data_IF_978110091047
#
_entry.id   IF_978110091047
#
_cell.length_a   1.000
_cell.length_b   1.000
_cell.length_c   1.000
_cell.angle_alpha   90.00
_cell.angle_beta   90.00
_cell.angle_gamma   90.00
#
_symmetry.space_group_name_H-M   'P 1'
#
loop_
_entity.id
_entity.type
_entity.pdbx_description
1 polymer ?
#
# COMPACT_ATOMS: atom_id res chain seq x y z
N UNK A 1 -24.70 19.51 21.74
CA UNK A 1 -23.60 19.43 22.31
C UNK A 1 -22.14 19.56 21.38
N UNK A 2 -21.17 20.39 21.43
CA UNK A 2 -20.79 20.97 20.51
C UNK A 2 -19.29 19.74 20.80
N UNK A 3 -19.40 18.92 18.71
CA UNK A 3 -18.30 18.26 19.18
C UNK A 3 -17.32 18.91 19.36
N UNK A 4 -16.34 18.51 20.20
CA UNK A 4 -15.01 19.06 20.17
C UNK A 4 -14.39 18.23 19.06
N UNK A 5 -13.71 18.75 18.20
CA UNK A 5 -12.41 18.82 17.23
C UNK A 5 -11.69 17.59 17.82
N UNK A 6 -12.17 16.02 17.85
CA UNK A 6 -11.20 15.12 18.03
C UNK A 6 -9.97 15.45 17.35
N UNK A 7 -8.46 15.56 18.70
CA UNK A 7 -7.30 15.22 17.99
C UNK A 7 -6.97 14.12 17.44
N UNK A 8 -6.13 13.67 16.28
CA UNK A 8 -5.82 12.37 15.93
C UNK A 8 -4.49 12.32 16.05
N UNK A 9 -4.20 11.28 15.98
CA UNK A 9 -2.35 10.90 15.15
C UNK A 9 -2.83 9.91 14.55
N UNK A 10 -1.44 9.57 13.53
CA UNK A 10 -1.74 8.24 12.57
C UNK A 10 -0.38 8.03 12.73
N UNK A 11 -0.09 6.68 12.54
CA UNK A 11 0.79 5.70 12.71
C UNK A 11 1.27 4.96 11.28
N UNK A 12 0.40 5.13 10.15
CA UNK A 12 0.79 4.96 8.72
C UNK A 12 0.11 5.99 7.64
N UNK A 13 0.66 5.91 6.42
CA UNK A 13 0.40 6.78 5.33
C UNK A 13 -1.16 6.60 4.98
N UNK A 14 -1.67 5.81 4.70
CA UNK A 14 -2.64 5.36 4.36
C UNK A 14 -4.20 6.10 5.72
N UNK A 15 -3.34 5.71 6.72
CA UNK A 15 -4.71 6.43 7.94
C UNK A 15 -4.33 8.04 7.56
N UNK A 16 -3.28 8.67 7.29
CA UNK A 16 -2.97 9.74 6.97
C UNK A 16 -4.05 10.46 6.38
N UNK A 17 -3.88 9.84 5.16
CA UNK A 17 -4.77 10.29 3.64
C UNK A 17 -5.98 10.28 3.98
N UNK A 18 -6.44 9.45 4.68
CA UNK A 18 -7.77 9.32 5.44
C UNK A 18 -8.20 10.74 5.90
N UNK A 19 -7.28 11.01 6.68
CA UNK A 19 -8.06 11.43 7.73
C UNK A 19 -8.07 13.03 6.86
N UNK A 20 -6.85 13.36 6.79
CA UNK A 20 -6.93 14.75 5.45
C UNK A 20 -8.49 14.77 4.48
N UNK A 21 -8.54 13.46 3.81
CA UNK A 21 -9.26 13.10 2.70
C UNK A 21 -11.12 13.57 3.82
N UNK A 22 -11.09 13.85 4.65
CA UNK A 22 -12.33 13.43 5.57
C UNK A 22 -12.29 14.83 6.10
N UNK A 23 -11.14 16.04 6.13
CA UNK A 23 -10.94 17.63 6.29
C UNK A 23 -10.39 17.54 7.62
N UNK A 24 -10.40 16.25 8.42
CA UNK A 24 -9.47 16.82 9.94
C UNK A 24 -7.91 16.81 9.15
N UNK A 25 -7.03 17.17 10.28
CA UNK A 25 -6.04 17.08 10.16
C UNK A 25 -5.43 16.43 11.62
N UNK A 26 -3.90 15.36 11.50
CA UNK A 26 -3.48 14.75 12.42
C UNK A 26 -2.50 15.79 13.49
N UNK A 27 -2.74 15.20 14.56
CA UNK A 27 -1.89 15.87 15.23
C UNK A 27 -0.06 15.77 15.39
N UNK A 28 -0.31 14.34 14.50
CA UNK A 28 1.35 13.61 14.94
C UNK A 28 0.70 12.47 13.88
N UNK A 29 1.87 12.63 13.09
CA UNK A 29 1.62 11.10 11.78
C UNK A 29 2.73 10.34 11.69
N UNK A 30 3.07 9.04 10.65
CA UNK A 30 3.98 8.76 10.56
C UNK A 30 5.12 8.86 9.69
N UNK A 31 6.70 8.48 9.73
CA UNK A 31 7.18 8.89 9.51
C UNK A 31 7.62 9.12 7.60
N UNK A 32 6.78 8.20 7.06
CA UNK A 32 6.83 8.30 5.90
C UNK A 32 5.07 9.44 5.07
N UNK A 33 4.74 9.32 5.85
CA UNK A 33 3.57 10.36 5.85
C UNK A 33 4.13 11.83 4.92
N UNK A 34 3.98 11.67 3.52
CA UNK A 34 4.60 12.88 2.68
C UNK A 34 3.21 13.36 1.88
N UNK A 35 1.85 12.17 2.10
CA UNK A 35 0.54 12.79 1.25
C UNK A 35 -0.19 12.99 2.47
N UNK A 36 -1.43 14.21 2.18
CA UNK A 36 -0.76 15.32 1.43
C UNK A 36 0.20 16.10 1.63
N UNK A 37 1.13 17.18 1.11
CA UNK A 37 2.27 17.79 1.50
C UNK A 37 2.24 18.49 3.31
N UNK A 38 1.00 18.72 3.29
CA UNK A 38 0.83 19.28 4.72
C UNK A 38 1.11 18.27 5.64
N UNK A 39 1.15 17.00 5.51
CA UNK A 39 1.56 15.68 6.14
C UNK A 39 2.99 15.87 6.83
N UNK A 40 3.80 15.97 5.66
CA UNK A 40 5.48 16.18 5.93
C UNK A 40 5.74 16.90 7.06
N UNK A 41 5.26 17.83 7.43
CA UNK A 41 5.69 19.10 8.07
C UNK A 41 5.02 18.61 9.83
N UNK A 42 4.38 17.17 9.85
CA UNK A 42 3.72 17.06 11.53
C UNK A 42 4.81 16.38 12.48
N UNK A 43 4.75 16.30 13.01
CA UNK A 43 5.47 15.19 14.46
C UNK A 43 5.71 13.83 14.27
N UNK A 44 6.23 13.36 13.95
CA UNK A 44 6.46 11.88 13.22
C UNK A 44 6.38 11.07 15.06
N UNK A 45 5.36 10.48 15.38
CA UNK A 45 5.08 9.19 16.08
C UNK A 45 5.61 7.89 16.20
N UNK A 46 6.31 7.50 14.78
CA UNK A 46 7.30 6.61 15.01
C UNK A 46 8.59 6.75 14.01
N UNK A 47 9.59 5.46 13.40
CA UNK A 47 10.52 5.99 13.31
C UNK A 47 10.82 4.16 12.59
N UNK A 48 11.73 4.38 11.14
CA UNK A 48 12.14 2.85 10.81
C UNK A 48 13.05 2.51 11.68
N UNK A 49 13.54 1.35 11.62
CA UNK A 49 14.28 0.38 12.11
C UNK A 49 15.55 -0.19 11.00
N UNK A 50 14.95 0.03 9.74
CA UNK A 50 15.83 -1.08 9.15
C UNK A 50 15.95 0.35 8.06
N UNK A 51 17.33 0.13 7.34
CA UNK A 51 18.13 0.97 6.15
C UNK A 51 16.95 0.98 4.83
N UNK A 52 15.91 2.04 4.61
CA UNK A 52 15.37 2.13 3.78
C UNK A 52 15.95 2.00 2.02
N UNK A 53 17.55 2.97 1.77
CA UNK A 53 18.02 2.49 1.02
C UNK A 53 19.25 1.81 0.67
N UNK A 54 19.16 0.79 1.44
CA UNK A 54 19.80 -0.14 0.67
C UNK A 54 19.50 -1.42 -0.62
N UNK A 55 20.01 -2.32 -0.61
CA UNK A 55 19.49 -3.12 -1.88
C UNK A 55 18.43 -3.79 -1.08
N UNK A 56 17.61 -4.87 -2.08
CA UNK A 56 16.27 -5.49 -2.23
C UNK A 56 16.75 -6.82 -0.95
N UNK A 57 17.78 -7.02 -0.83
CA UNK A 57 18.11 -8.57 -0.36
C UNK A 57 18.63 -8.62 1.11
N UNK A 58 18.96 -7.28 1.87
CA UNK A 58 19.97 -6.32 2.55
C UNK A 58 18.43 -5.53 3.28
N UNK A 59 17.83 -5.00 2.72
CA UNK A 59 16.73 -5.09 3.10
C UNK A 59 15.70 -5.68 4.06
N UNK A 60 15.27 -6.64 3.12
CA UNK A 60 15.06 -8.00 3.47
C UNK A 60 15.61 -9.07 5.04
N UNK A 61 16.91 -9.01 4.93
CA UNK A 61 17.31 -9.05 5.89
C UNK A 61 17.21 -8.30 6.80
N UNK A 62 17.21 -6.96 7.13
CA UNK A 62 17.42 -6.55 8.16
C UNK A 62 15.81 -6.18 8.91
N UNK A 63 14.64 -6.54 7.87
CA UNK A 63 13.64 -6.77 7.84
C UNK A 63 13.17 -8.16 9.08
N UNK A 64 13.34 -9.28 8.55
CA UNK A 64 13.72 -10.27 9.32
C UNK A 64 13.85 -10.17 10.56
N UNK A 65 15.33 -9.79 10.61
CA UNK A 65 16.01 -9.47 11.85
C UNK A 65 15.02 -8.54 12.88
N UNK A 66 14.55 -7.44 12.53
CA UNK A 66 14.14 -6.24 12.93
C UNK A 66 12.60 -6.78 13.75
N UNK A 67 11.64 -8.15 12.88
CA UNK A 67 10.87 -8.82 13.40
C UNK A 67 11.15 -9.78 14.39
N UNK A 68 12.07 -10.16 14.33
CA UNK A 68 12.68 -11.10 15.63
C UNK A 68 12.88 -10.20 16.86
N UNK A 69 13.02 -9.22 16.56
CA UNK A 69 13.99 -8.36 17.68
C UNK A 69 12.58 -6.64 18.08
N UNK A 70 11.50 -7.04 17.84
CA UNK A 70 10.00 -5.93 18.13
C UNK A 70 9.92 -5.23 17.13
N UNK A 71 9.80 -5.72 16.33
CA UNK A 71 9.16 -4.74 15.05
C UNK A 71 10.37 -3.98 13.89
N UNK A 72 9.63 -3.80 13.01
CA UNK A 72 10.31 -3.07 12.01
C UNK A 72 10.53 -1.51 12.59
N UNK A 73 9.17 -0.93 13.01
CA UNK A 73 9.00 0.10 13.34
C UNK A 73 8.82 0.48 15.08
N UNK A 74 9.94 1.57 15.54
CA UNK A 74 9.81 1.67 16.94
C UNK A 74 8.95 3.17 17.12
N UNK A 75 7.83 2.77 18.04
CA UNK A 75 6.80 3.99 18.45
C UNK A 75 7.11 4.86 19.29
N UNK A 76 7.36 6.32 19.15
CA UNK A 76 7.36 7.58 19.90
C UNK A 76 6.28 7.54 20.74
N UNK A 77 6.50 7.15 21.75
CA UNK A 77 5.16 7.63 22.96
C UNK A 77 5.12 8.72 23.40
N UNK A 78 6.79 9.78 23.44
CA UNK A 78 7.14 10.95 24.03
C UNK A 78 5.62 11.56 23.21
N UNK A 79 6.44 12.01 21.73
CA UNK A 79 5.30 12.31 20.94
C UNK A 79 4.06 12.34 20.55
N UNK A 80 3.59 11.07 21.52
CA UNK A 80 1.96 10.93 21.16
C UNK A 80 1.31 11.66 22.41
N UNK A 81 2.29 11.20 23.60
CA UNK A 81 2.14 12.06 24.77
C UNK A 81 1.92 13.49 24.79
N UNK A 82 3.06 14.34 23.93
CA UNK A 82 3.14 15.89 23.84
C UNK A 82 2.19 16.25 22.42
N UNK A 83 1.46 15.65 21.70
CA UNK A 83 0.84 15.83 20.68
C UNK A 83 -0.65 15.79 21.45
N UNK A 84 -1.20 14.84 22.36
CA UNK A 84 -2.31 14.73 23.18
C UNK A 84 -3.42 14.25 22.65
N UNK A 85 -3.24 13.19 21.09
CA UNK A 85 -4.25 12.75 20.79
C UNK A 85 -5.26 11.58 21.28
N UNK A 86 -6.80 12.03 20.96
CA UNK A 86 -7.96 11.21 22.02
C UNK A 86 -8.32 10.02 20.78
N UNK A 87 -7.44 9.97 19.53
CA UNK A 87 -7.10 8.87 19.07
C UNK A 87 -6.29 8.60 18.09
N UNK A 88 -5.71 7.35 18.18
CA UNK A 88 -4.95 6.77 17.55
C UNK A 88 -4.66 6.26 16.46
N UNK A 89 -4.33 6.29 15.01
CA UNK A 89 -5.07 5.11 14.03
C UNK A 89 -4.10 4.22 13.89
N UNK A 90 -4.08 2.98 13.75
CA UNK A 90 -3.23 1.80 13.20
C UNK A 90 -3.43 1.19 12.29
N UNK A 91 -2.56 0.30 11.51
CA UNK A 91 -3.33 -0.50 10.49
C UNK A 91 -2.83 -2.02 10.94
N UNK A 92 -3.56 -2.81 10.96
CA UNK A 92 -3.24 -4.43 11.09
C UNK A 92 -2.71 -5.25 10.01
N UNK A 93 -2.81 -4.51 8.41
CA UNK A 93 -2.46 -5.20 7.41
C UNK A 93 -1.37 -6.58 7.50
N UNK A 94 -0.38 -6.27 7.86
CA UNK A 94 1.35 -6.27 6.92
C UNK A 94 2.02 -6.85 8.96
N UNK A 95 2.13 -8.05 9.21
CA UNK A 95 3.12 -8.30 10.74
C UNK A 95 4.25 -7.78 10.73
N UNK A 96 4.78 -7.41 9.20
CA UNK A 96 6.19 -6.49 9.49
C UNK A 96 6.45 -5.26 9.28
N UNK A 97 5.40 -4.89 7.90
CA UNK A 97 5.61 -3.98 7.55
C UNK A 97 4.45 -2.75 7.76
N UNK A 98 3.89 -2.89 9.02
CA UNK A 98 2.67 -2.04 9.44
C UNK A 98 3.35 -1.73 11.12
N UNK A 99 2.66 -1.31 11.88
CA UNK A 99 3.36 -1.19 13.76
C UNK A 99 1.95 -1.96 13.85
N UNK A 100 2.96 -3.03 14.73
CA UNK A 100 1.66 -4.21 15.52
C UNK A 100 1.20 -3.34 16.43
N UNK A 101 -0.08 -3.48 15.99
CA UNK A 101 -1.17 -3.18 17.12
C UNK A 101 -1.00 -3.46 19.23
N UNK A 102 0.10 -4.34 19.14
CA UNK A 102 0.93 -4.76 20.35
C UNK A 102 1.52 -3.70 20.72
N UNK A 103 2.55 -3.25 19.74
CA UNK A 103 3.11 -2.24 20.09
C UNK A 103 2.48 -0.75 20.44
N UNK A 104 1.47 -0.83 19.74
CA UNK A 104 0.74 0.31 19.79
C UNK A 104 -0.33 0.60 21.78
N UNK A 105 -0.66 -1.00 21.88
CA UNK A 105 -1.18 -0.91 23.04
C UNK A 105 -0.46 -0.27 23.80
N UNK A 106 1.05 -1.13 23.89
CA UNK A 106 1.41 -1.14 25.22
C UNK A 106 2.95 0.43 25.08
N UNK A 107 2.96 1.03 23.99
CA UNK A 107 2.71 2.49 24.04
C UNK A 107 2.08 3.42 24.64
N UNK A 108 0.72 2.52 24.51
CA UNK A 108 -0.41 4.04 25.07
C UNK A 108 -0.35 3.93 26.44
N UNK A 109 -0.21 2.47 27.03
CA UNK A 109 -0.38 1.90 28.55
C UNK A 109 0.73 2.55 29.14
N UNK A 110 2.06 2.36 28.64
CA UNK A 110 3.80 3.37 28.97
C UNK A 110 3.67 4.60 29.24
N UNK A 111 3.23 5.07 28.39
CA UNK A 111 2.86 6.58 28.39
C UNK A 111 1.55 7.14 29.12
N UNK A 112 0.66 6.31 29.45
CA UNK A 112 -0.70 6.80 29.80
C UNK A 112 -1.57 7.34 29.43
N UNK A 113 -1.67 6.88 27.65
CA UNK A 113 -2.31 8.23 26.86
C UNK A 113 -3.47 7.81 27.02
N UNK A 114 -4.76 8.96 27.20
CA UNK A 114 -5.83 9.18 27.12
C UNK A 114 -6.50 9.31 25.90
N UNK A 115 -6.12 8.23 24.94
CA UNK A 115 -6.85 7.94 23.84
C UNK A 115 -7.46 6.88 23.25
N UNK A 116 -8.29 6.61 22.30
CA UNK A 116 -9.13 5.60 21.21
C UNK A 116 -8.18 5.21 19.88
N UNK A 117 -7.63 3.56 19.99
CA UNK A 117 -7.04 2.68 19.57
C UNK A 117 -8.22 2.34 18.73
N UNK A 118 -7.60 2.95 17.07
CA UNK A 118 -8.66 2.30 16.16
C UNK A 118 -7.58 1.68 14.69
N UNK A 119 -7.97 0.63 14.48
CA UNK A 119 -7.03 -0.11 13.71
C UNK A 119 -7.86 -0.50 12.46
N UNK A 120 -7.03 0.10 11.29
CA UNK A 120 -7.78 -0.73 9.93
C UNK A 120 -7.10 -1.61 9.87
N UNK A 121 -7.78 -2.71 8.70
CA UNK A 121 -7.06 -3.81 7.98
C UNK A 121 -7.91 -4.02 6.62
N UNK A 122 -7.19 -3.16 6.00
CA UNK A 122 -8.06 -3.28 4.40
C UNK A 122 -7.32 -4.43 3.57
N UNK A 123 -8.02 -5.64 3.17
CA UNK A 123 -7.26 -6.60 2.50
C UNK A 123 -8.16 -6.71 0.89
N UNK A 124 -8.78 -5.99 0.68
CA UNK A 124 -10.16 -5.29 -0.53
C UNK A 124 -9.98 -3.71 -0.44
N UNK A 125 -10.45 -2.92 -1.94
CA UNK A 125 -11.24 -2.03 -1.94
C UNK A 125 -12.10 -1.97 -0.96
N UNK A 126 -13.23 -2.94 -1.07
CA UNK A 126 -14.28 -2.80 0.35
C UNK A 126 -14.41 -2.57 1.67
N UNK A 127 -12.84 -3.29 2.05
CA UNK A 127 -12.41 -3.04 3.14
C UNK A 127 -11.88 -1.74 3.45
N UNK A 128 -11.23 -1.33 2.36
CA UNK A 128 -10.74 0.82 2.40
C UNK A 128 -12.09 1.26 2.39
N UNK A 129 -13.08 0.37 1.80
CA UNK A 129 -14.63 1.63 2.12
C UNK A 129 -14.96 1.94 3.87
N UNK A 130 -15.24 0.37 4.01
CA UNK A 130 -15.58 0.45 5.51
C UNK A 130 -14.11 0.83 6.50
N UNK A 131 -13.08 1.00 6.09
CA UNK A 131 -11.96 1.87 7.06
C UNK A 131 -12.48 3.34 6.90
N UNK A 132 -12.98 4.17 6.14
CA UNK A 132 -13.40 4.77 5.63
C UNK A 132 -14.14 5.76 6.28
N UNK A 133 -14.82 4.68 6.63
CA UNK A 133 -16.72 5.11 6.97
C UNK A 133 -16.03 5.15 8.87
N UNK A 134 -15.52 4.12 9.05
CA UNK A 134 -14.99 4.28 10.43
C UNK A 134 -14.19 5.02 11.23
N UNK A 135 -12.82 5.51 10.24
CA UNK A 135 -12.54 6.97 10.44
C UNK A 135 -13.60 7.67 10.67
N UNK A 136 -14.31 7.87 9.76
CA UNK A 136 -15.39 8.80 9.66
C UNK A 136 -16.06 9.03 10.93
N UNK A 137 -16.84 7.85 11.40
CA UNK A 137 -17.12 8.33 12.14
C UNK A 137 -17.02 8.80 13.26
N UNK A 138 -15.69 7.72 13.92
CA UNK A 138 -14.42 7.80 14.70
C UNK A 138 -14.11 9.42 14.95
N UNK A 139 -14.58 10.73 14.07
CA UNK A 139 -14.34 11.93 13.76
C UNK A 139 -15.37 12.38 14.04
N UNK A 140 -16.55 12.09 14.02
CA UNK A 140 -17.56 12.58 13.17
C UNK A 140 -17.89 13.52 12.04
N UNK A 141 -17.75 12.47 11.28
CA UNK A 141 -17.30 13.36 9.43
C UNK A 141 -17.71 11.81 8.88
N UNK A 142 -19.15 11.42 9.04
CA UNK A 142 -20.04 10.59 8.52
C UNK A 142 -19.93 11.04 7.33
N UNK A 143 -20.73 11.99 6.80
CA UNK A 143 -21.26 12.26 6.13
C UNK A 143 -20.15 12.50 4.57
N UNK A 144 -19.28 13.30 5.23
CA UNK A 144 -17.88 13.94 4.32
C UNK A 144 -17.31 11.86 3.75
N UNK A 145 -17.15 10.72 4.83
CA UNK A 145 -16.66 9.81 4.27
C UNK A 145 -17.90 9.25 3.38
N UNK A 146 -18.72 9.28 3.22
CA UNK A 146 -19.99 8.56 2.95
C UNK A 146 -19.83 9.30 1.32
N UNK A 147 -19.44 10.80 1.04
CA UNK A 147 -19.09 11.26 -0.04
C UNK A 147 -17.62 10.94 -0.67
N UNK A 148 -16.69 10.87 0.27
CA UNK A 148 -15.97 10.45 -0.63
C UNK A 148 -15.93 8.53 -0.82
N UNK A 149 -16.63 7.80 -0.11
CA UNK A 149 -16.45 6.12 -0.73
C UNK A 149 -17.10 6.44 -1.95
N UNK A 150 -18.38 7.38 -2.22
CA UNK A 150 -19.20 7.34 -3.43
C UNK A 150 -18.32 8.24 -4.69
N UNK A 151 -17.54 9.06 -4.38
CA UNK A 151 -16.68 9.03 -5.67
C UNK A 151 -15.68 8.10 -5.54
N UNK A 152 -14.95 7.47 -4.72
CA UNK A 152 -14.11 6.33 -5.19
C UNK A 152 -14.78 5.11 -5.88
N UNK A 153 -15.92 4.55 -5.32
CA UNK A 153 -17.14 3.74 -5.88
C UNK A 153 -16.76 4.15 -7.31
N UNK A 154 -17.57 5.47 -7.26
CA UNK A 154 -18.21 6.18 -9.29
C UNK A 154 -16.21 5.49 -9.82
N UNK A 155 -15.17 6.05 -9.31
CA UNK A 155 -14.07 5.94 -9.91
C UNK A 155 -13.96 4.63 -10.46
N UNK A 156 -14.41 4.15 -9.81
CA UNK A 156 -13.92 2.12 -9.67
C UNK A 156 -14.84 1.81 -10.98
N UNK A 157 -16.13 2.44 -10.71
CA UNK A 157 -16.82 1.80 -12.08
C UNK A 157 -16.76 2.40 -13.21
N UNK A 158 -16.34 3.93 -13.47
CA UNK A 158 -15.51 4.36 -14.60
C UNK A 158 -13.99 3.45 -15.17
N UNK A 159 -13.19 3.06 -14.89
CA UNK A 159 -12.04 2.10 -14.85
C UNK A 159 -13.04 0.80 -15.59
N UNK A 160 -13.68 0.08 -14.73
CA UNK A 160 -14.34 -1.42 -15.08
C UNK A 160 -15.21 -1.13 -16.50
N UNK A 161 -15.76 -0.09 -16.56
CA UNK A 161 -16.63 0.15 -18.00
C UNK A 161 -15.87 0.45 -19.08
N UNK A 162 -14.56 1.17 -19.02
CA UNK A 162 -13.95 1.18 -19.90
C UNK A 162 -12.93 -0.42 -20.29
N UNK A 163 -12.79 -0.93 -19.80
CA UNK A 163 -12.11 -2.66 -19.75
C UNK A 163 -13.17 -3.23 -20.93
N UNK A 164 -11.97 -3.93 -21.98
CA UNK A 164 -12.24 -4.25 -23.27
C UNK A 164 -12.93 -5.20 -22.79
N UNK A 165 -13.75 -6.00 -23.65
CA UNK A 165 -14.22 -7.17 -23.76
C UNK A 165 -13.41 -8.65 -24.64
N UNK A 166 -11.85 -8.87 -23.99
CA UNK A 166 -11.02 -9.74 -24.40
C UNK A 166 -10.86 -10.62 -23.59
N UNK A 167 -10.06 -11.48 -24.31
CA UNK A 167 -9.31 -12.82 -23.53
C UNK A 167 -8.39 -12.20 -21.90
N UNK A 168 -8.93 -13.03 -21.04
CA UNK A 168 -8.28 -12.57 -19.82
C UNK A 168 -6.49 -13.38 -20.03
N UNK A 169 -5.57 -12.10 -19.73
CA UNK A 169 -4.38 -11.98 -19.56
C UNK A 169 -3.88 -12.61 -18.35
N UNK A 170 -2.91 -13.39 -17.96
CA UNK A 170 -2.27 -13.93 -17.12
C UNK A 170 -1.12 -12.23 -16.85
N UNK A 171 -1.69 -12.63 -15.09
CA UNK A 171 -0.52 -10.99 -14.40
C UNK A 171 0.24 -11.79 -13.53
N UNK A 172 1.14 -11.18 -13.57
CA UNK A 172 2.01 -11.24 -12.70
C UNK A 172 2.55 -9.79 -11.82
N UNK A 173 2.73 -9.63 -10.51
CA UNK A 173 2.80 -7.90 -9.76
C UNK A 173 3.38 -8.54 -9.16
N UNK A 174 4.92 -8.12 -8.56
CA UNK A 174 6.13 -8.35 -7.93
C UNK A 174 6.20 -7.41 -6.69
N UNK A 175 5.61 -7.81 -5.65
CA UNK A 175 5.92 -6.63 -4.20
C UNK A 175 7.27 -6.59 -3.67
N UNK A 176 7.79 -7.88 -3.79
CA UNK A 176 9.28 -7.64 -3.53
C UNK A 176 10.05 -8.57 -4.72
N UNK A 177 11.60 -7.93 -5.15
CA UNK A 177 12.23 -8.47 -6.13
C UNK A 177 13.25 -9.98 -5.41
N UNK A 178 13.70 -9.81 -4.19
CA UNK A 178 14.39 -10.86 -3.75
C UNK A 178 14.76 -10.46 -2.18
N UNK A 179 13.84 -11.88 -1.76
CA UNK A 179 13.17 -12.76 -2.69
C UNK A 179 12.34 -12.36 -3.41
N UNK A 180 11.83 -13.74 -4.67
CA UNK A 180 10.50 -12.67 -5.33
C UNK A 180 9.40 -13.06 -4.12
N UNK A 181 8.46 -11.96 -4.65
CA UNK A 181 7.44 -12.24 -3.60
C UNK A 181 6.15 -11.69 -4.59
N UNK A 182 5.16 -12.35 -4.82
CA UNK A 182 3.95 -11.97 -5.22
C UNK A 182 3.02 -11.34 -4.62
N UNK A 183 2.39 -10.12 -5.01
CA UNK A 183 1.70 -9.31 -4.90
C UNK A 183 -0.05 -9.99 -4.09
N UNK A 184 -0.56 -9.24 -3.06
CA UNK A 184 -1.60 -9.94 -2.20
C UNK A 184 -2.21 -8.83 -1.71
N UNK A 185 -3.45 -8.93 -0.90
CA UNK A 185 -4.60 -7.93 -0.46
C UNK A 185 -5.18 -7.83 -1.68
N UNK A 186 -5.36 -6.23 -2.15
CA UNK A 186 -5.83 -5.99 -3.04
C UNK A 186 -5.94 -6.08 -4.90
N UNK A 187 -4.53 -6.56 -4.54
CA UNK A 187 -3.77 -6.87 -5.65
C UNK A 187 -5.01 -7.70 -6.92
N UNK A 188 -4.84 -9.23 -6.21
CA UNK A 188 -5.22 -9.90 -7.47
C UNK A 188 -7.01 -9.45 -7.29
N UNK A 189 -7.85 -8.85 -6.37
CA UNK A 189 -8.89 -8.66 -6.52
C UNK A 189 -8.78 -7.53 -7.77
N UNK A 190 -8.17 -6.44 -8.00
CA UNK A 190 -8.13 -5.78 -8.96
C UNK A 190 -7.74 -5.87 -9.97
N UNK A 191 -6.58 -7.18 -10.27
CA UNK A 191 -6.43 -7.54 -11.38
C UNK A 191 -7.85 -8.18 -12.33
N UNK A 192 -8.46 -8.75 -11.08
CA UNK A 192 -9.31 -9.57 -11.91
C UNK A 192 -10.73 -8.17 -11.82
N UNK A 193 -10.65 -7.51 -11.20
CA UNK A 193 -12.01 -6.32 -11.96
C UNK A 193 -11.37 -5.88 -13.35
N UNK A 194 -10.12 -5.97 -13.59
CA UNK A 194 -9.76 -5.44 -14.99
C UNK A 194 -9.90 -6.77 -16.13
N UNK A 195 -10.66 -7.60 -15.18
CA UNK A 195 -11.06 -9.04 -16.64
C UNK A 195 -9.72 -9.81 -16.83
N UNK A 196 -8.62 -9.69 -16.22
CA UNK A 196 -7.62 -10.31 -16.28
C UNK A 196 -7.33 -11.24 -14.91
N UNK A 197 -6.30 -12.24 -15.38
CA UNK A 197 -6.03 -13.50 -14.58
C UNK A 197 -4.79 -12.79 -13.51
N UNK A 198 -4.64 -13.10 -12.04
CA UNK A 198 -3.78 -13.27 -11.44
C UNK A 198 -3.28 -14.62 -11.09
N UNK A 199 -3.74 -15.24 -10.73
CA UNK A 199 -3.51 -17.23 -10.56
C UNK A 199 -2.20 -17.36 -9.97
N UNK A 200 -1.60 -16.54 -9.45
CA UNK A 200 -0.51 -16.67 -8.42
C UNK A 200 -0.59 -16.45 -6.85
N UNK A 201 -1.82 -15.83 -6.48
CA UNK A 201 -2.19 -15.73 -4.68
C UNK A 201 -3.68 -15.48 -4.93
N UNK A 202 -4.74 -15.58 -4.30
CA UNK A 202 -5.81 -15.40 -3.55
C UNK A 202 -6.32 -14.35 -3.40
N UNK A 203 -7.36 -13.60 -3.83
CA UNK A 203 -7.93 -12.75 -3.67
C UNK A 203 -7.80 -12.35 -1.77
N UNK A 204 -7.66 -10.91 -1.54
CA UNK A 204 -7.42 -10.70 0.08
C UNK A 204 -5.96 -11.31 1.12
N UNK A 205 -5.71 -12.55 0.04
CA UNK A 205 -4.47 -13.50 0.93
C UNK A 205 -3.34 -12.40 0.83
N UNK A 206 -2.36 -12.15 2.21
CA UNK A 206 -1.19 -11.55 2.17
C UNK A 206 -0.21 -11.72 1.03
N UNK A 207 1.03 -10.78 0.50
CA UNK A 207 1.59 -11.12 -0.03
C UNK A 207 2.67 -12.45 0.27
N UNK A 208 3.26 -13.09 -0.54
CA UNK A 208 4.18 -14.13 -0.26
C UNK A 208 5.28 -14.47 -1.14
N UNK A 209 6.42 -15.17 -0.66
CA UNK A 209 7.08 -15.48 -1.54
C UNK A 209 7.29 -16.13 -2.32
N UNK A 210 7.70 -16.47 -3.96
CA UNK A 210 7.40 -16.92 -4.82
C UNK A 210 8.08 -18.12 -5.51
N UNK A 211 8.71 -19.18 -5.46
CA UNK A 211 9.46 -20.16 -6.35
C UNK A 211 9.52 -19.86 -7.81
N UNK A 212 10.74 -18.89 -8.12
CA UNK A 212 10.73 -18.29 -9.62
C UNK A 212 10.51 -19.56 -10.44
N UNK A 213 10.60 -20.66 -10.37
CA UNK A 213 9.91 -21.75 -11.16
C UNK A 213 8.41 -21.89 -11.45
N UNK A 214 7.68 -21.91 -10.28
CA UNK A 214 6.50 -21.22 -10.49
C UNK A 214 6.05 -19.74 -11.43
N UNK A 215 6.68 -19.08 -11.40
CA UNK A 215 6.66 -18.06 -12.10
C UNK A 215 6.95 -18.15 -13.63
N UNK A 216 7.88 -18.43 -13.76
CA UNK A 216 8.29 -19.49 -15.14
C UNK A 216 7.02 -20.23 -15.91
N UNK A 217 6.48 -21.36 -14.73
CA UNK A 217 5.27 -22.28 -15.61
C UNK A 217 4.06 -21.50 -14.93
N UNK A 218 4.05 -20.29 -14.38
CA UNK A 218 2.54 -19.54 -14.76
C UNK A 218 2.60 -18.59 -16.40
N UNK A 219 4.19 -18.09 -16.85
CA UNK A 219 3.90 -17.65 -17.84
C UNK A 219 3.51 -16.10 -18.09
N UNK A 220 3.53 -15.33 -17.16
CA UNK A 220 2.75 -14.19 -17.19
C UNK A 220 2.77 -13.34 -18.83
N UNK A 221 1.61 -13.00 -18.85
CA UNK A 221 1.66 -12.25 -20.31
C UNK A 221 1.91 -10.61 -20.10
N UNK A 222 1.60 -10.32 -18.63
CA UNK A 222 2.08 -9.31 -18.45
C UNK A 222 2.93 -9.39 -16.88
N UNK A 223 3.74 -8.49 -16.77
CA UNK A 223 4.49 -8.16 -15.73
C UNK A 223 4.66 -6.87 -15.02
N UNK A 224 4.30 -6.87 -13.67
CA UNK A 224 4.15 -5.07 -12.97
C UNK A 224 5.37 -5.60 -11.97
N UNK A 225 6.27 -4.61 -11.87
CA UNK A 225 7.05 -4.37 -10.50
C UNK A 225 7.18 -3.32 -9.74
N UNK A 226 6.61 -3.19 -8.87
CA UNK A 226 6.34 -2.36 -7.46
C UNK A 226 6.94 -2.79 -6.03
N UNK A 227 8.29 -2.92 -5.95
CA UNK A 227 8.43 -3.37 -4.39
C UNK A 227 8.06 -2.22 -3.25
N UNK A 228 7.57 -3.12 -2.54
CA UNK A 228 7.07 -2.32 -1.28
C UNK A 228 8.29 -1.15 -0.86
N UNK A 229 7.66 -0.19 -0.17
CA UNK A 229 8.71 0.93 -0.32
C UNK A 229 9.39 1.92 -1.10
N UNK A 230 9.27 1.24 -2.31
CA UNK A 230 10.24 1.67 -3.65
C UNK A 230 9.26 2.22 -4.46
N UNK A 231 10.27 3.80 -4.73
CA UNK A 231 10.07 4.41 -5.70
C UNK A 231 10.67 3.90 -7.48
N UNK A 232 10.47 4.25 -8.31
CA UNK A 232 11.00 3.95 -9.33
C UNK A 232 12.27 3.80 -10.08
N UNK A 233 13.14 4.80 -9.27
CA UNK A 233 14.51 4.69 -9.03
C UNK A 233 15.32 3.35 -8.83
N UNK A 234 14.43 3.55 -7.41
CA UNK A 234 14.83 2.51 -6.58
C UNK A 234 14.17 1.00 -7.05
N UNK A 235 13.52 0.53 -8.02
CA UNK A 235 13.13 -0.26 -8.57
C UNK A 235 14.19 -0.67 -9.95
N UNK A 236 14.53 0.43 -10.36
CA UNK A 236 15.54 0.03 -11.30
C UNK A 236 16.83 0.27 -11.02
N UNK A 237 17.36 0.10 -9.89
CA UNK A 237 18.38 -0.32 -9.22
C UNK A 237 18.17 -1.56 -8.93
N UNK A 238 17.06 -2.41 -8.56
CA UNK A 238 17.24 -3.44 -7.79
C UNK A 238 16.84 -4.64 -9.09
N UNK A 239 16.50 -3.89 -10.58
CA UNK A 239 15.86 -4.60 -11.60
C UNK A 239 16.54 -6.05 -11.56
N UNK A 240 18.04 -6.10 -11.50
CA UNK A 240 18.74 -7.31 -12.30
C UNK A 240 18.28 -8.04 -11.12
N UNK A 241 17.70 -7.98 -10.27
CA UNK A 241 17.43 -9.37 -9.28
C UNK A 241 15.85 -10.31 -9.80
N UNK A 242 15.23 -9.46 -10.88
CA UNK A 242 14.39 -10.42 -11.41
C UNK A 242 14.83 -10.60 -12.86
N UNK A 243 15.61 -9.71 -13.88
CA UNK A 243 16.31 -9.59 -15.08
C UNK A 243 17.21 -10.46 -15.26
N UNK A 244 17.84 -10.84 -14.35
CA UNK A 244 19.24 -11.42 -14.51
C UNK A 244 18.74 -12.92 -13.45
N UNK A 245 17.66 -13.63 -13.89
CA UNK A 245 17.07 -14.70 -13.83
C UNK A 245 16.87 -15.46 -14.61
N UNK A 246 17.71 -16.85 -14.51
CA UNK A 246 17.08 -18.11 -15.51
C UNK A 246 15.70 -18.26 -16.59
N UNK A 247 15.54 -17.43 -17.42
CA UNK A 247 14.42 -17.28 -18.10
C UNK A 247 13.64 -16.52 -17.85
N UNK A 248 13.95 -15.54 -17.20
CA UNK A 248 13.40 -14.30 -17.38
C UNK A 248 13.18 -14.11 -18.99
N UNK A 249 13.93 -13.75 -20.23
CA UNK A 249 13.94 -13.82 -21.58
C UNK A 249 13.34 -14.55 -22.06
N UNK A 250 12.43 -15.39 -21.41
CA UNK A 250 11.90 -16.21 -21.76
C UNK A 250 10.07 -16.40 -21.67
N UNK A 251 10.09 -15.77 -20.56
CA UNK A 251 8.52 -15.37 -20.33
C UNK A 251 7.62 -14.24 -21.61
N UNK A 252 6.36 -14.73 -21.59
CA UNK A 252 5.50 -13.82 -22.51
C UNK A 252 5.52 -12.12 -22.51
N UNK A 253 5.60 -12.25 -21.37
CA UNK A 253 5.52 -10.77 -21.08
C UNK A 253 6.54 -9.84 -21.30
N UNK A 254 8.07 -10.41 -21.16
CA UNK A 254 9.32 -9.85 -21.89
C UNK A 254 9.40 -10.55 -23.44
N UNK A 255 8.84 -11.05 -23.64
CA UNK A 255 9.05 -11.78 -25.47
C UNK A 255 7.69 -10.31 -26.20
N UNK A 256 6.77 -9.99 -25.47
CA UNK A 256 5.69 -9.34 -25.99
C UNK A 256 5.95 -7.21 -25.28
N UNK A 257 7.02 -7.32 -25.03
CA UNK A 257 7.44 -5.72 -24.30
C UNK A 257 6.24 -5.50 -23.07
N UNK A 258 5.72 -6.11 -22.47
CA UNK A 258 4.66 -5.84 -21.52
C UNK A 258 5.34 -6.32 -19.85
N UNK A 259 6.15 -5.58 -19.77
CA UNK A 259 6.96 -5.59 -18.75
C UNK A 259 6.61 -3.77 -17.88
N UNK A 260 6.57 -4.19 -16.92
CA UNK A 260 6.56 -2.51 -16.34
C UNK A 260 6.85 -2.24 -14.73
N UNK A 261 7.29 -0.99 -14.36
CA UNK A 261 7.78 -0.74 -12.94
C UNK A 261 6.73 0.00 -12.56
N UNK A 262 6.20 0.37 -11.33
CA UNK A 262 5.28 1.11 -10.87
C UNK A 262 5.71 1.60 -9.49
N UNK A 263 5.68 2.53 -9.04
CA UNK A 263 5.63 3.28 -7.98
C UNK A 263 5.19 2.47 -6.58
N UNK A 264 5.82 1.86 -5.92
CA UNK A 264 5.27 1.03 -4.69
C UNK A 264 5.31 0.95 -3.80
N UNK A 265 5.78 2.33 -2.92
CA UNK A 265 5.88 3.32 -2.01
C UNK A 265 4.69 3.96 -2.27
N UNK A 266 4.25 4.50 -3.13
CA UNK A 266 2.88 5.49 -2.85
C UNK A 266 1.66 4.64 -3.48
N UNK A 267 2.01 3.93 -4.92
CA UNK A 267 0.69 3.26 -5.09
C UNK A 267 0.00 2.02 -4.81
N UNK A 268 1.08 0.91 -4.93
CA UNK A 268 0.78 -0.24 -4.08
C UNK A 268 0.48 -0.74 -3.29
N UNK A 269 1.55 0.01 -2.00
CA UNK A 269 1.03 -0.46 -0.91
C UNK A 269 0.65 0.44 -0.21
N UNK A 270 -0.53 0.91 0.11
CA UNK A 270 -0.99 1.68 0.99
C UNK A 270 -2.42 2.12 0.99
N UNK A 271 -2.71 1.43 1.48
CA UNK A 271 -4.31 1.19 1.29
C UNK A 271 -5.17 2.43 1.53
N UNK A 272 -4.91 3.54 1.41
CA UNK A 272 -5.62 4.71 1.37
C UNK A 272 -6.77 5.22 0.48
N UNK A 273 -7.05 6.39 0.36
CA UNK A 273 -8.49 6.57 -1.11
C UNK A 273 -7.57 6.74 -2.07
N UNK A 274 -5.85 6.75 -2.23
CA UNK A 274 -5.57 6.46 -3.85
C UNK A 274 -5.29 5.43 -3.97
N UNK A 275 -5.64 4.22 -3.09
CA UNK A 275 -5.66 2.61 -3.90
C UNK A 275 -6.11 2.72 -4.98
N UNK A 276 -7.35 3.78 -5.65
CA UNK A 276 -8.28 3.72 -7.09
C UNK A 276 -7.41 4.21 -7.89
N UNK A 277 -6.28 5.17 -7.36
CA UNK A 277 -4.95 5.60 -8.03
C UNK A 277 -4.20 3.84 -9.19
N UNK A 278 -3.83 3.27 -8.04
CA UNK A 278 -2.86 1.51 -8.16
C UNK A 278 -4.13 0.75 -8.99
N UNK A 279 -5.42 1.31 -9.33
CA UNK A 279 -6.47 0.21 -9.74
C UNK A 279 -6.08 0.89 -11.47
N UNK A 280 -5.86 2.23 -11.81
CA UNK A 280 -5.64 2.92 -12.48
C UNK A 280 -4.05 2.63 -13.33
N UNK A 281 -3.74 2.67 -12.80
CA UNK A 281 -2.03 1.60 -13.50
C UNK A 281 -1.94 0.85 -13.24
N UNK A 282 -2.59 -0.41 -12.77
CA UNK A 282 -3.28 -1.72 -13.32
C UNK A 282 -3.39 -1.64 -14.27
N UNK A 283 -5.14 -1.08 -14.87
CA UNK A 283 -5.80 -0.60 -16.02
C UNK A 283 -4.49 -0.19 -17.39
N UNK A 284 -4.01 0.98 -17.23
CA UNK A 284 -2.83 1.11 -17.71
C UNK A 284 -1.55 0.07 -18.42
N UNK A 285 -1.32 -0.93 -17.43
CA UNK A 285 -0.24 -1.68 -17.52
C UNK A 285 -1.38 -2.64 -18.25
N UNK A 286 -2.11 -3.20 -18.00
CA UNK A 286 -3.18 -4.16 -18.94
C UNK A 286 -3.83 -3.60 -19.99
N UNK A 287 -3.89 -2.06 -20.12
CA UNK A 287 -4.59 -1.90 -21.65
C UNK A 287 -3.99 -0.56 -21.92
N UNK A 288 -2.53 -0.37 -22.27
CA UNK A 288 -1.89 1.02 -22.69
C UNK A 288 -2.47 1.75 -23.65
N UNK A 289 -3.30 1.18 -24.69
CA UNK A 289 -4.77 1.85 -25.86
C UNK A 289 -5.50 2.47 -24.95
N UNK A 290 -6.23 1.65 -24.05
CA UNK A 290 -7.38 2.42 -23.46
C UNK A 290 -7.86 2.81 -22.39
N UNK A 291 -6.35 2.87 -21.49
CA UNK A 291 -6.22 3.76 -20.90
C UNK A 291 -4.94 4.80 -20.68
N UNK A 292 -4.92 6.13 -20.15
CA UNK A 292 -3.73 6.99 -19.84
C UNK A 292 -2.66 6.66 -18.94
N UNK A 293 -1.32 6.76 -19.04
CA UNK A 293 0.04 6.54 -18.42
C UNK A 293 -0.53 7.41 -16.71
N UNK A 294 -0.01 6.58 -15.58
CA UNK A 294 -0.26 7.65 -14.37
C UNK A 294 0.76 8.68 -14.70
N UNK A 295 -0.06 9.54 -14.22
CA UNK A 295 0.68 11.17 -14.35
C UNK A 295 2.28 11.27 -13.47
N UNK A 296 3.10 11.61 -14.06
CA UNK A 296 4.47 11.96 -13.21
C UNK A 296 5.29 10.96 -13.22
N UNK A 297 6.54 10.78 -12.64
CA UNK A 297 7.48 9.54 -12.50
C UNK A 297 6.50 8.31 -11.56
N UNK A 298 5.29 7.95 -11.42
CA UNK A 298 4.73 7.05 -11.10
C UNK A 298 4.56 5.86 -11.28
N UNK A 299 4.85 4.90 -12.69
CA UNK A 299 4.81 3.91 -13.74
C UNK A 299 5.30 4.35 -15.29
N UNK A 300 5.83 3.05 -15.67
CA UNK A 300 6.37 3.20 -17.05
C UNK A 300 6.70 1.64 -17.36
N UNK A 301 7.01 1.72 -18.49
CA UNK A 301 7.03 0.42 -19.10
C UNK A 301 8.97 0.19 -19.42
N UNK A 302 9.70 -1.15 -19.06
CA UNK A 302 10.77 -1.30 -19.46
C UNK A 302 10.90 -1.91 -20.20
#
# INVERSE_FOLDING_TARGET
MSSSDRHVATLLPSATEIVYALGAEPVATSHECDHPPAAAGKPNANRARVDPTAEAGEIDSQVQEADESGGVYEIRGDVLAEAAPDIVVSQGICDVCAVDEVLVREAIEEYELDCELLTTDPHSLADLYRDIEQVGEALGREERAHELVDRLRSRVAAIESRVPDREPKRVAVFDWTDPVMVAGHWIPGMVERLGSEFGLQEPEAASRPLEWDTVREYDPEVVVVAPCGFELDQTHENLDDLTERDGWSDLAAVRDDRVYAVDGHSLMNRPGPRLVESLEALAWCLYPDEFDRPAGDAAERL
#
